data_IF_083241191651
#
_entry.id   IF_083241191651
#
_cell.length_a   1.000
_cell.length_b   1.000
_cell.length_c   1.000
_cell.angle_alpha   90.00
_cell.angle_beta   90.00
_cell.angle_gamma   90.00
#
_symmetry.space_group_name_H-M   'P 1'
#
loop_
_entity.id
_entity.type
_entity.pdbx_description
1 polymer ?
#
# COMPACT_ATOMS: atom_id res chain seq x y z
N UNK A 1 -11.96 -81.14 49.78
CA UNK A 1 -10.10 -80.75 50.08
C UNK A 1 -9.90 -80.13 49.30
N UNK A 2 -8.97 -78.69 50.06
CA UNK A 2 -7.93 -77.78 49.24
C UNK A 2 -8.35 -77.17 47.46
N UNK A 3 -8.61 -76.35 48.53
CA UNK A 3 -7.86 -74.95 46.83
C UNK A 3 -6.87 -75.00 46.26
N UNK A 4 -6.40 -74.64 45.23
CA UNK A 4 -5.85 -73.69 44.85
C UNK A 4 -5.92 -73.01 43.24
N UNK A 5 -5.72 -71.64 43.01
CA UNK A 5 -5.03 -71.11 42.01
C UNK A 5 -5.43 -70.99 40.44
N UNK A 6 -6.07 -69.94 40.08
CA UNK A 6 -5.80 -69.13 39.03
C UNK A 6 -4.57 -68.77 38.52
N UNK A 7 -4.41 -68.81 37.41
CA UNK A 7 -2.85 -67.97 36.51
C UNK A 7 -3.15 -67.76 35.11
N UNK A 8 -3.84 -66.54 34.91
CA UNK A 8 -3.25 -65.30 33.92
C UNK A 8 -2.52 -65.81 33.05
N UNK A 9 -2.94 -66.10 31.99
CA UNK A 9 -1.60 -66.09 31.20
C UNK A 9 -1.93 -64.80 29.66
N UNK A 10 -1.45 -63.65 30.06
CA UNK A 10 -1.40 -62.80 29.19
C UNK A 10 -1.23 -63.67 27.52
N UNK A 11 -1.43 -63.14 26.60
CA UNK A 11 -1.86 -63.62 25.30
C UNK A 11 -0.75 -63.05 24.45
N UNK A 12 0.15 -63.42 24.53
CA UNK A 12 1.36 -62.71 22.85
C UNK A 12 0.96 -62.99 21.59
N UNK A 13 0.43 -62.52 21.23
CA UNK A 13 -0.48 -62.19 19.72
C UNK A 13 0.60 -62.68 18.79
N UNK A 14 0.11 -63.57 17.56
CA UNK A 14 1.13 -63.54 16.83
C UNK A 14 1.38 -62.85 15.93
N UNK A 15 2.78 -62.70 15.10
CA UNK A 15 2.65 -61.69 13.87
C UNK A 15 1.83 -61.47 12.76
N UNK A 16 1.27 -60.66 12.35
CA UNK A 16 0.30 -60.11 11.61
C UNK A 16 0.49 -59.74 10.00
N UNK A 17 0.10 -60.35 8.86
CA UNK A 17 0.80 -59.58 8.02
C UNK A 17 0.41 -59.03 7.55
N UNK A 18 0.39 -57.22 7.10
CA UNK A 18 -0.14 -55.96 7.26
C UNK A 18 -1.23 -56.29 5.76
N UNK A 19 -2.66 -55.95 5.82
CA UNK A 19 -3.72 -56.21 4.80
C UNK A 19 -3.95 -55.60 4.10
N UNK A 20 -2.30 -54.50 4.02
CA UNK A 20 -2.55 -53.84 2.33
C UNK A 20 -1.40 -53.81 1.54
N UNK A 21 -0.19 -54.60 2.05
CA UNK A 21 0.94 -54.90 1.30
C UNK A 21 1.29 -56.20 1.70
N UNK A 22 0.98 -57.03 2.47
CA UNK A 22 1.29 -58.64 2.73
C UNK A 22 2.39 -58.45 3.64
N UNK A 23 3.72 -57.00 3.99
CA UNK A 23 4.90 -57.11 5.01
C UNK A 23 4.18 -57.38 6.23
N UNK A 24 5.09 -58.83 6.36
CA UNK A 24 5.14 -58.80 7.81
C UNK A 24 5.48 -57.94 8.80
N UNK A 25 4.16 -57.71 9.85
CA UNK A 25 4.67 -56.80 10.65
C UNK A 25 5.27 -57.83 12.33
N UNK A 26 5.66 -56.81 12.83
CA UNK A 26 6.07 -57.25 14.10
C UNK A 26 5.05 -56.95 15.49
N UNK A 27 4.82 -57.95 16.44
CA UNK A 27 3.58 -57.70 17.82
C UNK A 27 4.26 -56.12 18.18
N UNK A 28 2.74 -55.40 18.14
CA UNK A 28 2.80 -54.07 18.74
C UNK A 28 3.46 -52.97 17.78
N UNK A 29 3.60 -53.04 16.87
CA UNK A 29 3.78 -51.96 15.84
C UNK A 29 3.04 -51.26 15.62
N UNK A 30 2.60 -49.64 15.32
CA UNK A 30 1.70 -49.13 14.90
C UNK A 30 1.06 -48.58 13.38
N UNK A 31 2.06 -48.86 12.86
CA UNK A 31 2.37 -48.44 11.27
C UNK A 31 2.93 -49.49 10.91
N UNK A 32 3.16 -50.05 9.60
CA UNK A 32 3.70 -50.84 8.60
C UNK A 32 5.24 -50.09 7.95
N UNK A 33 6.11 -50.92 8.24
CA UNK A 33 7.48 -50.69 7.54
C UNK A 33 7.62 -50.68 6.13
N UNK A 34 6.84 -51.35 5.34
CA UNK A 34 6.92 -51.29 3.68
C UNK A 34 6.50 -50.49 2.91
N UNK A 35 4.83 -49.64 4.05
CA UNK A 35 3.47 -49.59 2.99
C UNK A 35 3.55 -47.71 3.73
N UNK A 36 4.14 -48.15 5.00
CA UNK A 36 3.70 -47.14 6.10
C UNK A 36 1.68 -46.98 6.72
N UNK A 37 1.23 -47.64 6.13
CA UNK A 37 -0.15 -48.03 6.86
C UNK A 37 -0.12 -48.24 8.29
N UNK A 38 -1.47 -47.45 8.87
CA UNK A 38 -1.56 -47.60 10.23
C UNK A 38 -2.29 -49.09 10.51
N UNK A 39 -1.55 -49.65 11.30
CA UNK A 39 -1.95 -51.25 11.85
C UNK A 39 -2.59 -50.84 12.82
N UNK A 40 -2.77 -49.77 13.84
CA UNK A 40 -3.73 -49.94 15.24
C UNK A 40 -2.69 -49.12 16.24
N UNK A 41 -3.74 -47.91 16.67
CA UNK A 41 -3.47 -47.31 17.96
C UNK A 41 -3.74 -47.69 18.72
N UNK A 42 -2.81 -48.50 19.88
CA UNK A 42 -3.37 -48.85 21.19
C UNK A 42 -2.62 -47.52 22.40
N UNK A 43 -3.57 -46.92 22.91
CA UNK A 43 -3.51 -45.66 23.80
C UNK A 43 -2.75 -46.68 24.88
N UNK A 44 -1.26 -46.42 25.33
CA UNK A 44 -1.43 -47.25 26.95
C UNK A 44 -2.70 -46.73 27.76
N UNK A 45 -3.04 -47.98 28.49
CA UNK A 45 -3.83 -47.73 29.65
C UNK A 45 -3.50 -47.24 30.90
N UNK A 46 -3.32 -46.27 31.43
CA UNK A 46 -3.59 -45.57 32.81
C UNK A 46 -4.22 -46.49 33.52
N UNK A 47 -4.08 -46.94 34.33
CA UNK A 47 -5.10 -47.98 35.74
C UNK A 47 -4.95 -46.41 36.72
N UNK A 48 -5.90 -45.41 36.52
CA UNK A 48 -6.36 -44.80 37.86
C UNK A 48 -7.52 -45.10 38.63
N UNK A 49 -7.28 -46.16 39.49
CA UNK A 49 -8.45 -46.53 40.35
C UNK A 49 -8.94 -45.18 40.92
N UNK A 50 -10.47 -45.12 40.65
CA UNK A 50 -11.25 -44.71 41.22
C UNK A 50 -12.04 -45.36 42.50
N UNK A 51 -12.59 -44.77 44.39
CA UNK A 51 -13.03 -44.94 44.57
C UNK A 51 -15.03 -44.34 44.23
N UNK A 52 -16.10 -44.92 44.57
CA UNK A 52 -17.38 -44.44 44.57
C UNK A 52 -17.95 -43.47 44.87
N UNK A 53 -19.20 -43.16 44.98
CA UNK A 53 -19.55 -41.62 45.19
C UNK A 53 -20.56 -41.71 46.38
N UNK A 54 -20.67 -40.11 46.38
CA UNK A 54 -21.84 -39.66 47.50
C UNK A 54 -22.04 -38.51 47.69
N UNK A 55 -23.25 -38.54 46.98
CA UNK A 55 -24.10 -36.73 47.48
C UNK A 55 -23.53 -35.86 47.18
N UNK A 56 -24.28 -34.64 46.64
CA UNK A 56 -24.11 -33.38 46.54
C UNK A 56 -25.24 -32.85 47.82
N UNK A 57 -25.43 -31.75 48.47
CA UNK A 57 -26.00 -30.78 47.61
C UNK A 57 -25.62 -29.35 47.83
N UNK A 58 -26.39 -28.03 47.54
CA UNK A 58 -26.88 -26.87 47.39
C UNK A 58 -25.71 -25.82 47.37
N UNK A 59 -26.52 -24.85 46.94
CA UNK A 59 -26.34 -23.14 46.57
C UNK A 59 -26.46 -22.21 47.88
N UNK A 60 -25.39 -21.15 47.97
CA UNK A 60 -26.65 -19.73 48.30
C UNK A 60 -26.02 -18.83 47.18
N UNK A 61 -27.57 -17.45 48.30
CA UNK A 61 -28.09 -16.63 47.62
C UNK A 61 -27.25 -15.53 47.76
N UNK A 62 -27.44 -14.17 46.65
CA UNK A 62 -27.36 -12.51 46.76
C UNK A 62 -27.98 -12.16 47.92
N UNK A 63 -27.55 -11.18 48.21
CA UNK A 63 -28.74 -10.20 48.71
C UNK A 63 -28.57 -8.41 47.85
N UNK A 64 -29.66 -7.90 47.96
CA UNK A 64 -30.64 -7.17 47.03
C UNK A 64 -30.21 -5.39 47.66
N UNK A 65 -30.49 -4.94 46.48
CA UNK A 65 -31.22 -3.17 46.92
C UNK A 65 -30.88 -1.93 47.11
N UNK A 66 -30.71 -0.78 46.73
CA UNK A 66 -31.21 0.24 46.90
C UNK A 66 -31.70 0.99 45.71
N UNK A 67 -32.64 1.26 45.72
CA UNK A 67 -33.09 2.21 44.88
C UNK A 67 -33.99 3.71 45.45
N UNK A 68 -33.67 5.15 44.55
CA UNK A 68 -34.58 5.76 44.82
C UNK A 68 -34.41 7.03 43.84
N UNK A 69 -34.42 7.49 42.53
CA UNK A 69 -36.33 8.50 42.68
C UNK A 69 -35.54 9.90 42.67
N UNK A 70 -35.50 10.98 41.64
CA UNK A 70 -36.41 10.99 40.62
C UNK A 70 -36.36 12.16 39.24
N UNK A 71 -36.60 11.81 38.29
CA UNK A 71 -37.57 12.98 37.74
C UNK A 71 -37.43 14.03 38.30
N UNK A 72 -37.60 15.06 37.08
CA UNK A 72 -37.74 15.57 35.71
C UNK A 72 -37.40 16.94 35.75
N UNK A 73 -37.36 17.56 34.14
CA UNK A 73 -38.11 18.21 33.12
C UNK A 73 -37.61 19.10 32.34
N UNK A 74 -37.50 19.29 30.72
CA UNK A 74 -37.03 19.78 30.09
C UNK A 74 -37.89 21.02 29.77
N UNK A 75 -38.01 22.36 29.12
CA UNK A 75 -36.93 22.57 27.99
C UNK A 75 -36.22 23.78 27.59
N UNK A 76 -35.61 24.09 26.49
CA UNK A 76 -35.74 25.56 25.91
C UNK A 76 -34.64 26.87 25.39
N UNK A 77 -34.18 26.57 24.52
CA UNK A 77 -34.18 27.99 23.96
C UNK A 77 -32.88 29.38 24.41
N UNK A 78 -32.03 30.16 23.97
CA UNK A 78 -31.80 30.41 22.71
C UNK A 78 -30.60 31.59 22.57
N UNK A 79 -29.76 31.80 21.39
CA UNK A 79 -28.64 32.58 21.09
C UNK A 79 -27.74 32.95 22.02
N UNK A 80 -26.30 33.37 21.41
CA UNK A 80 -25.78 34.18 20.59
C UNK A 80 -24.36 34.02 20.08
N UNK A 81 -23.93 33.88 18.61
CA UNK A 81 -22.43 33.79 17.71
C UNK A 81 -21.85 34.90 18.37
N UNK A 82 -20.88 35.22 17.33
CA UNK A 82 -19.44 34.75 17.15
C UNK A 82 -18.60 35.46 17.61
N UNK A 83 -16.63 34.91 17.56
CA UNK A 83 -15.81 36.15 17.44
C UNK A 83 -14.78 35.68 16.63
N UNK A 84 -14.44 36.71 15.81
CA UNK A 84 -13.64 36.76 14.94
C UNK A 84 -12.49 37.00 15.51
N UNK A 85 -10.91 36.56 15.25
CA UNK A 85 -10.01 37.54 15.24
C UNK A 85 -8.77 37.83 14.72
N UNK A 86 -8.77 38.84 13.87
CA UNK A 86 -7.81 39.87 13.18
C UNK A 86 -6.43 39.93 13.94
N UNK A 87 -5.10 39.93 13.27
CA UNK A 87 -4.49 40.78 13.85
C UNK A 87 -3.09 40.79 13.05
N UNK A 88 -3.12 41.21 11.17
CA UNK A 88 -2.75 42.72 11.27
C UNK A 88 -1.01 42.94 11.56
N UNK A 89 -0.24 42.30 10.61
CA UNK A 89 0.74 43.12 9.55
C UNK A 89 1.73 44.39 10.49
N UNK A 90 3.09 43.88 10.51
CA UNK A 90 4.13 44.91 9.27
C UNK A 90 5.46 44.84 8.46
N UNK A 91 5.61 45.57 7.73
CA UNK A 91 6.40 45.63 6.48
C UNK A 91 7.78 46.01 6.76
N UNK A 92 8.33 45.08 5.63
CA UNK A 92 9.47 46.10 4.73
C UNK A 92 10.25 45.00 4.58
N UNK A 93 10.83 45.71 3.08
CA UNK A 93 11.82 45.25 1.60
C UNK A 93 13.20 44.93 1.19
N UNK A 94 12.96 43.90 -0.06
CA UNK A 94 14.32 44.24 -0.23
C UNK A 94 15.73 43.38 -0.62
N UNK A 95 15.70 42.63 -1.34
CA UNK A 95 16.47 42.34 -2.43
C UNK A 95 18.19 42.08 -1.47
N UNK A 96 19.12 40.68 -2.24
CA UNK A 96 20.07 40.45 -2.84
C UNK A 96 20.39 39.10 -2.56
N UNK A 97 20.70 38.26 -3.84
CA UNK A 97 21.81 37.90 -4.62
C UNK A 97 22.90 37.22 -4.13
N UNK A 98 23.22 35.46 -4.65
CA UNK A 98 24.03 34.45 -3.95
C UNK A 98 24.17 33.56 -3.97
N UNK A 99 24.69 32.54 -4.55
CA UNK A 99 25.06 31.26 -4.13
C UNK A 99 25.93 30.75 -3.37
N UNK A 100 26.33 29.93 -2.97
CA UNK A 100 27.97 28.74 -3.13
C UNK A 100 27.86 27.84 -3.67
N UNK A 101 28.62 27.46 -4.01
CA UNK A 101 29.96 25.96 -4.40
C UNK A 101 30.39 26.03 -2.97
N UNK A 102 30.35 24.45 -2.28
CA UNK A 102 31.29 23.55 -2.72
C UNK A 102 32.47 22.99 -2.38
N UNK A 103 32.65 21.73 -1.84
CA UNK A 103 33.97 21.14 -1.85
C UNK A 103 34.20 21.00 -0.15
N UNK A 104 34.01 19.16 -0.02
CA UNK A 104 34.89 18.35 0.64
C UNK A 104 36.68 18.38 1.08
N UNK A 105 36.39 18.06 2.50
CA UNK A 105 37.40 16.95 3.62
C UNK A 105 39.03 18.00 3.41
N UNK A 106 39.46 16.63 4.31
CA UNK A 106 39.56 16.31 6.10
C UNK A 106 40.45 16.82 7.01
N UNK A 107 40.30 16.57 8.22
CA UNK A 107 41.51 16.17 9.36
C UNK A 107 41.19 15.66 10.56
N UNK A 108 41.62 14.49 10.75
CA UNK A 108 41.81 13.41 11.91
C UNK A 108 41.58 14.15 13.20
N UNK A 109 41.57 13.50 14.69
CA UNK A 109 41.15 13.36 15.96
C UNK A 109 42.08 13.85 16.46
N UNK A 110 41.41 14.70 17.61
CA UNK A 110 42.73 14.94 19.12
C UNK A 110 42.19 14.57 20.19
N UNK A 111 42.42 13.82 20.90
CA UNK A 111 41.93 13.59 22.27
C UNK A 111 43.04 14.32 23.63
N UNK A 112 41.84 15.13 24.28
CA UNK A 112 42.36 15.29 25.54
C UNK A 112 41.44 15.22 26.82
N UNK A 113 42.09 15.04 27.45
CA UNK A 113 41.43 14.31 29.15
C UNK A 113 40.64 14.70 29.99
N UNK A 114 40.12 14.23 30.86
CA UNK A 114 39.08 14.75 31.53
C UNK A 114 38.66 15.56 33.00
N UNK A 115 38.10 16.32 33.11
CA UNK A 115 37.79 16.32 35.03
C UNK A 115 36.03 16.50 35.74
N UNK A 116 35.65 16.07 36.61
CA UNK A 116 34.55 16.18 37.29
C UNK A 116 33.47 16.32 37.05
N UNK A 117 32.39 15.70 37.35
CA UNK A 117 31.96 15.27 38.73
C UNK A 117 30.60 15.12 39.23
N UNK A 118 30.28 13.47 39.23
CA UNK A 118 28.64 13.91 40.24
C UNK A 118 28.92 11.71 40.56
N UNK A 119 29.37 11.82 41.91
CA UNK A 119 29.33 10.72 42.40
C UNK A 119 27.89 10.18 43.02
N UNK A 120 27.51 9.24 42.37
CA UNK A 120 26.26 8.08 43.58
C UNK A 120 26.87 7.68 44.53
N UNK A 121 26.11 7.88 46.18
CA UNK A 121 26.29 7.67 47.08
C UNK A 121 26.77 6.01 47.64
N UNK A 122 27.88 6.10 48.50
CA UNK A 122 28.09 5.04 48.93
C UNK A 122 27.48 3.99 49.97
N UNK A 123 26.84 5.03 50.54
CA UNK A 123 26.17 4.07 51.45
C UNK A 123 24.71 3.49 51.31
N UNK A 124 24.43 3.10 49.98
CA UNK A 124 23.51 1.96 49.14
C UNK A 124 24.06 0.71 48.45
N UNK A 125 25.61 0.63 48.79
CA UNK A 125 26.47 -0.43 48.21
C UNK A 125 26.43 -1.29 49.46
N UNK A 126 26.68 -0.16 50.48
CA UNK A 126 27.17 -1.35 51.12
C UNK A 126 25.90 -2.23 52.42
N UNK A 127 24.96 -1.63 51.94
CA UNK A 127 23.18 -2.18 52.31
C UNK A 127 23.35 -3.59 51.40
N UNK A 128 23.07 -3.57 50.40
CA UNK A 128 23.34 -4.53 49.34
C UNK A 128 24.28 -5.46 49.47
N UNK A 129 25.42 -5.34 50.22
CA UNK A 129 26.35 -6.38 50.76
C UNK A 129 26.14 -7.13 51.73
N UNK A 130 25.31 -6.53 52.90
CA UNK A 130 24.89 -7.18 53.85
C UNK A 130 23.51 -7.77 54.03
N UNK A 131 22.97 -7.55 52.84
CA UNK A 131 21.50 -8.62 52.64
C UNK A 131 22.11 -10.01 51.48
N UNK A 132 23.71 -10.28 51.40
CA UNK A 132 24.10 -11.68 50.55
C UNK A 132 24.58 -12.51 51.92
N UNK A 133 24.88 -12.32 52.81
CA UNK A 133 25.10 -13.31 54.01
C UNK A 133 24.18 -14.01 54.71
N UNK A 134 23.99 -15.37 54.12
CA UNK A 134 23.38 -16.37 54.60
C UNK A 134 23.85 -17.02 56.04
N UNK A 135 23.46 -16.72 57.82
CA UNK A 135 24.46 -17.39 58.25
C UNK A 135 23.99 -19.02 58.16
N UNK A 136 25.67 -19.80 58.31
CA UNK A 136 25.30 -20.55 57.81
C UNK A 136 25.60 -21.21 59.48
N UNK A 137 24.98 -22.46 60.58
CA UNK A 137 24.84 -22.55 61.29
C UNK A 137 25.87 -23.21 61.84
N UNK A 138 26.58 -23.45 62.95
CA UNK A 138 27.88 -23.99 63.33
C UNK A 138 27.25 -25.43 63.14
N UNK A 139 28.13 -26.23 62.55
CA UNK A 139 27.44 -27.67 63.28
C UNK A 139 27.65 -27.83 64.48
N UNK A 140 26.63 -28.55 65.50
CA UNK A 140 27.08 -28.97 66.98
C UNK A 140 27.84 -30.48 67.51
N UNK A 141 28.91 -30.34 67.80
CA UNK A 141 29.47 -31.09 68.18
C UNK A 141 28.95 -32.59 68.60
N UNK A 142 29.14 -33.11 67.58
CA UNK A 142 28.45 -35.04 67.61
C UNK A 142 29.66 -35.79 68.41
N UNK A 143 29.15 -36.24 69.43
CA UNK A 143 29.66 -37.26 70.35
C UNK A 143 30.15 -37.87 69.92
N UNK A 144 31.46 -38.99 70.57
CA UNK A 144 32.23 -39.61 70.41
C UNK A 144 31.90 -41.06 69.90
N UNK A 145 32.53 -41.17 68.76
CA UNK A 145 33.18 -42.61 68.18
C UNK A 145 32.15 -44.10 68.36
N UNK A 146 31.98 -44.22 66.74
CA UNK A 146 31.80 -45.43 66.41
C UNK A 146 33.07 -46.27 65.06
N UNK A 147 33.04 -46.92 65.04
CA UNK A 147 34.56 -48.02 65.08
C UNK A 147 35.07 -47.92 63.47
N UNK A 148 35.89 -47.81 63.07
CA UNK A 148 37.14 -47.89 62.15
C UNK A 148 36.32 -48.93 60.94
N UNK A 149 36.21 -48.39 59.62
CA UNK A 149 35.74 -48.88 58.75
C UNK A 149 36.85 -50.04 58.33
N UNK A 150 37.00 -51.27 58.34
CA UNK A 150 37.71 -52.39 57.61
C UNK A 150 38.04 -51.40 56.49
N UNK A 151 39.38 -52.24 55.90
CA UNK A 151 40.23 -51.93 54.98
C UNK A 151 39.63 -52.78 53.44
N UNK A 152 38.73 -52.75 52.22
CA UNK A 152 38.48 -52.91 51.79
C UNK A 152 39.09 -53.26 50.36
N UNK A 153 39.51 -54.30 49.92
CA UNK A 153 40.11 -54.72 48.92
C UNK A 153 39.86 -54.04 47.64
N UNK A 154 40.52 -53.81 46.80
CA UNK A 154 40.78 -52.73 45.75
C UNK A 154 39.64 -53.71 44.63
N UNK A 155 38.74 -53.05 44.06
CA UNK A 155 37.60 -53.54 43.57
C UNK A 155 38.35 -53.92 42.12
N UNK A 156 37.39 -55.13 41.52
CA UNK A 156 37.75 -55.98 40.42
C UNK A 156 37.73 -55.06 39.15
N UNK A 157 38.13 -54.96 38.05
CA UNK A 157 38.34 -54.16 37.02
C UNK A 157 37.02 -55.04 36.15
N UNK A 158 35.97 -53.56 36.08
CA UNK A 158 34.83 -53.58 35.16
C UNK A 158 35.13 -54.55 33.74
N UNK A 159 34.42 -55.02 33.03
CA UNK A 159 34.08 -55.48 31.94
C UNK A 159 34.33 -54.62 30.92
N UNK A 160 35.53 -54.16 30.01
CA UNK A 160 34.80 -53.01 29.31
C UNK A 160 33.80 -53.10 28.29
N UNK A 161 33.13 -52.06 28.42
CA UNK A 161 31.67 -51.88 28.29
C UNK A 161 31.95 -52.74 26.69
N UNK A 162 30.58 -53.47 26.21
CA UNK A 162 31.10 -53.83 24.64
C UNK A 162 30.53 -52.87 23.63
N UNK A 163 31.34 -52.34 22.86
CA UNK A 163 31.60 -51.46 21.76
C UNK A 163 30.71 -51.98 20.79
N UNK A 164 29.14 -51.03 20.58
CA UNK A 164 28.28 -51.57 19.72
C UNK A 164 28.51 -51.35 18.27
N UNK A 165 28.95 -52.26 17.44
CA UNK A 165 29.25 -52.46 16.05
C UNK A 165 28.23 -51.68 15.49
N UNK A 166 28.13 -51.01 14.64
CA UNK A 166 27.11 -50.24 13.77
C UNK A 166 26.55 -51.55 12.84
N UNK A 167 25.46 -51.21 12.20
CA UNK A 167 24.63 -52.41 11.31
C UNK A 167 26.38 -52.53 9.74
N UNK A 168 26.80 -53.65 9.68
CA UNK A 168 27.57 -54.05 9.46
C UNK A 168 27.10 -53.60 7.87
N UNK A 169 28.36 -53.13 7.01
CA UNK A 169 28.22 -52.22 5.47
C UNK A 169 27.33 -53.31 4.57
N UNK A 170 26.41 -52.88 3.84
CA UNK A 170 25.45 -53.75 3.14
C UNK A 170 26.16 -53.08 1.80
N UNK A 171 26.66 -54.09 0.54
CA UNK A 171 27.56 -54.24 -0.91
C UNK A 171 26.55 -53.60 -1.39
N UNK A 172 25.00 -54.04 -1.38
CA UNK A 172 23.75 -53.31 -2.02
C UNK A 172 23.70 -52.19 -2.01
N UNK A 173 24.47 -51.76 -1.40
CA UNK A 173 24.14 -50.05 -1.24
C UNK A 173 24.54 -49.05 -2.68
N UNK A 174 25.25 -49.76 -3.43
CA UNK A 174 25.80 -49.01 -4.44
C UNK A 174 24.76 -49.02 -5.62
N UNK A 175 24.45 -47.50 -5.30
CA UNK A 175 23.91 -46.96 -6.33
C UNK A 175 22.88 -45.62 -6.17
N UNK A 176 22.71 -45.65 -5.03
CA UNK A 176 21.67 -44.23 -4.56
C UNK A 176 22.41 -42.68 -4.72
N UNK A 177 22.01 -41.64 -4.70
CA UNK A 177 22.40 -40.55 -4.65
C UNK A 177 23.10 -40.41 -3.00
N UNK A 178 24.36 -39.80 -2.50
CA UNK A 178 24.66 -39.98 -1.30
C UNK A 178 23.80 -38.16 -0.83
N UNK A 179 23.62 -38.45 0.51
CA UNK A 179 22.59 -37.46 1.24
C UNK A 179 23.25 -35.86 0.71
N UNK A 180 22.99 -34.44 0.13
CA UNK A 180 23.81 -33.35 0.31
C UNK A 180 24.15 -33.40 1.39
N UNK A 181 23.75 -33.23 2.91
CA UNK A 181 23.64 -33.33 4.13
C UNK A 181 24.82 -33.61 4.72
N UNK A 182 24.96 -34.70 4.81
CA UNK A 182 25.61 -35.65 5.77
C UNK A 182 26.48 -36.83 4.67
N UNK A 183 26.67 -36.56 3.44
CA UNK A 183 26.92 -37.51 2.42
C UNK A 183 27.18 -38.66 2.63
N UNK A 184 26.28 -39.43 3.65
CA UNK A 184 25.92 -40.90 3.99
C UNK A 184 25.20 -41.70 2.57
N UNK A 185 25.83 -42.75 1.47
CA UNK A 185 25.07 -43.54 0.74
C UNK A 185 23.76 -44.09 1.19
N UNK A 186 22.61 -43.45 0.03
CA UNK A 186 21.23 -44.25 0.55
C UNK A 186 20.96 -45.39 -0.60
N UNK A 187 20.37 -46.05 -0.28
CA UNK A 187 20.03 -46.57 -1.73
C UNK A 187 18.90 -45.73 -2.21
N UNK A 188 18.70 -46.02 -3.60
CA UNK A 188 18.20 -45.20 -4.66
C UNK A 188 16.27 -44.97 -4.25
N UNK A 189 15.79 -46.21 -3.06
CA UNK A 189 14.14 -46.26 -3.27
C UNK A 189 14.06 -45.27 -1.75
N UNK A 190 14.92 -44.65 -0.81
CA UNK A 190 14.73 -44.15 0.20
C UNK A 190 14.45 -42.31 -0.23
N UNK A 191 13.57 -41.81 0.80
CA UNK A 191 13.53 -40.56 0.00
C UNK A 191 13.96 -39.40 1.19
N UNK A 192 14.43 -40.18 2.64
CA UNK A 192 15.07 -39.69 3.69
C UNK A 192 16.01 -40.23 4.23
N UNK A 193 17.28 -39.41 4.59
CA UNK A 193 19.09 -40.10 4.66
C UNK A 193 18.60 -40.65 5.82
N UNK A 194 19.13 -42.21 5.92
CA UNK A 194 19.18 -43.15 7.19
C UNK A 194 20.10 -42.80 8.56
N UNK A 195 20.87 -41.64 7.70
CA UNK A 195 21.83 -41.35 8.92
C UNK A 195 21.18 -39.97 10.25
N UNK A 196 20.50 -38.90 9.45
CA UNK A 196 20.20 -37.60 9.51
C UNK A 196 19.17 -37.28 9.46
N UNK A 197 18.19 -37.89 8.86
CA UNK A 197 16.71 -38.07 8.73
C UNK A 197 16.54 -36.81 7.31
N UNK A 198 17.35 -36.07 6.87
CA UNK A 198 17.37 -35.01 5.78
C UNK A 198 16.32 -35.69 4.63
N UNK A 199 15.22 -35.41 3.49
CA UNK A 199 14.86 -35.09 2.73
C UNK A 199 15.77 -35.80 1.46
N UNK A 200 15.90 -36.25 0.89
CA UNK A 200 17.02 -36.83 -0.52
C UNK A 200 16.21 -35.98 -1.56
N UNK A 201 15.31 -35.83 -1.70
CA UNK A 201 14.44 -34.44 -2.58
C UNK A 201 14.79 -33.75 -2.81
N UNK A 202 15.40 -33.47 -1.73
CA UNK A 202 15.72 -31.55 -1.47
C UNK A 202 17.43 -31.80 -1.89
N UNK A 203 17.22 -31.90 -3.60
CA UNK A 203 18.73 -31.19 -4.09
C UNK A 203 18.67 -29.99 -3.95
N UNK A 204 19.49 -29.09 -3.26
CA UNK A 204 19.85 -27.88 -3.57
C UNK A 204 20.50 -27.66 -5.26
N UNK A 205 19.24 -28.24 -6.07
CA UNK A 205 19.43 -27.89 -7.46
C UNK A 205 20.00 -26.58 -7.38
N UNK A 206 21.46 -26.42 -8.01
CA UNK A 206 21.93 -25.26 -8.88
C UNK A 206 22.04 -23.84 -8.16
N UNK A 207 22.66 -22.95 -8.81
CA UNK A 207 21.81 -21.47 -8.88
C UNK A 207 20.65 -21.23 -9.01
N UNK A 208 19.68 -20.85 -8.05
CA UNK A 208 18.68 -20.49 -8.41
C UNK A 208 18.28 -19.39 -9.48
N UNK A 209 18.15 -19.98 -11.15
CA UNK A 209 17.66 -18.99 -11.64
C UNK A 209 16.80 -18.26 -11.03
N UNK A 210 17.11 -16.68 -10.65
CA UNK A 210 17.07 -15.57 -10.52
C UNK A 210 15.63 -15.52 -11.67
N UNK A 211 14.42 -16.06 -11.11
CA UNK A 211 13.58 -15.74 -11.63
C UNK A 211 13.07 -13.79 -12.06
N UNK A 212 12.33 -13.51 -12.78
CA UNK A 212 12.55 -12.29 -12.76
C UNK A 212 11.40 -11.74 -12.04
N UNK A 213 11.00 -10.76 -11.38
CA UNK A 213 10.52 -10.14 -10.24
C UNK A 213 9.64 -9.75 -9.91
N UNK A 214 8.17 -10.12 -11.30
CA UNK A 214 6.92 -10.10 -11.38
C UNK A 214 6.86 -11.53 -11.50
N UNK A 215 7.34 -12.66 -11.81
CA UNK A 215 7.21 -14.23 -11.81
C UNK A 215 7.34 -14.80 -10.37
N UNK A 216 8.16 -14.13 -9.42
CA UNK A 216 8.47 -14.28 -7.84
C UNK A 216 7.10 -13.65 -7.26
N UNK A 217 6.54 -12.43 -7.70
CA UNK A 217 5.41 -11.83 -6.93
C UNK A 217 4.55 -13.16 -7.25
N UNK A 218 3.95 -13.56 -8.19
CA UNK A 218 2.89 -14.78 -8.57
C UNK A 218 3.25 -15.97 -8.21
N UNK A 219 4.44 -16.70 -7.77
CA UNK A 219 4.36 -18.03 -7.99
C UNK A 219 4.46 -18.09 -6.23
N UNK A 220 3.27 -18.37 -5.41
CA UNK A 220 3.06 -18.13 -4.35
C UNK A 220 3.25 -19.95 -3.76
N UNK A 221 3.40 -20.80 -4.93
CA UNK A 221 2.97 -22.57 -4.46
C UNK A 221 4.32 -22.78 -3.85
N UNK A 222 5.52 -22.80 -4.88
CA UNK A 222 7.04 -22.81 -4.60
C UNK A 222 7.61 -22.28 -3.73
N UNK A 223 7.12 -21.85 -2.21
CA UNK A 223 7.63 -21.49 -1.30
C UNK A 223 8.17 -22.79 -0.35
N UNK A 224 9.94 -22.99 -0.35
CA UNK A 224 10.12 -23.77 0.51
C UNK A 224 9.68 -23.92 1.65
N UNK A 225 9.52 -25.36 2.17
CA UNK A 225 9.01 -25.66 3.39
C UNK A 225 9.60 -25.58 4.63
N UNK A 226 9.09 -24.42 5.32
CA UNK A 226 10.04 -24.00 6.88
C UNK A 226 10.23 -25.04 7.21
N UNK A 227 11.54 -25.20 7.70
CA UNK A 227 12.51 -25.88 9.22
C UNK A 227 11.56 -26.34 9.99
N UNK A 228 11.77 -27.99 10.33
CA UNK A 228 11.50 -28.02 11.67
C UNK A 228 11.89 -27.32 12.64
N UNK A 229 11.11 -26.48 13.43
CA UNK A 229 11.24 -25.81 14.72
C UNK A 229 11.30 -24.17 14.59
N UNK A 230 11.17 -23.83 12.90
CA UNK A 230 10.97 -22.63 12.60
C UNK A 230 9.29 -22.26 12.96
N UNK A 231 9.46 -21.11 13.96
CA UNK A 231 7.88 -20.76 14.21
C UNK A 231 7.72 -19.48 13.31
N UNK A 232 6.86 -20.06 12.04
CA UNK A 232 6.58 -18.72 10.99
C UNK A 232 5.42 -17.79 11.80
N UNK A 233 6.18 -16.55 11.87
CA UNK A 233 5.60 -15.67 12.55
C UNK A 233 3.88 -15.50 11.78
N UNK A 234 3.19 -15.88 12.54
CA UNK A 234 1.72 -15.61 11.98
C UNK A 234 1.36 -14.22 11.94
N UNK A 235 1.93 -13.57 11.24
CA UNK A 235 1.35 -12.34 10.52
C UNK A 235 -0.28 -12.50 10.17
N UNK A 236 -0.89 -12.84 10.51
CA UNK A 236 -2.09 -13.39 10.41
C UNK A 236 -3.44 -12.60 9.94
N UNK A 237 -3.23 -11.58 10.39
CA UNK A 237 -4.13 -10.57 10.44
C UNK A 237 -4.10 -9.16 9.07
N UNK A 238 -2.94 -8.20 9.63
CA UNK A 238 -2.80 -7.17 8.51
C UNK A 238 -2.31 -7.50 7.13
N UNK A 239 -1.92 -8.81 6.78
CA UNK A 239 -1.45 -9.31 5.51
C UNK A 239 -2.80 -9.54 4.96
N UNK A 240 -3.69 -9.80 5.62
CA UNK A 240 -5.51 -10.33 4.64
C UNK A 240 -5.60 -8.96 4.48
N UNK A 241 -5.92 -7.94 5.78
CA UNK A 241 -6.44 -6.50 5.83
C UNK A 241 -5.66 -5.98 4.57
N UNK A 242 -4.16 -5.87 4.80
CA UNK A 242 -3.92 -5.09 3.46
C UNK A 242 -3.52 -5.88 1.79
N UNK A 243 -4.04 -6.92 1.77
CA UNK A 243 -4.32 -7.41 0.43
C UNK A 243 -6.03 -7.39 -0.31
N UNK A 244 -6.85 -7.03 0.88
CA UNK A 244 -7.95 -6.51 0.74
C UNK A 244 -8.49 -4.86 1.04
N UNK A 245 -7.54 -4.56 1.63
CA UNK A 245 -7.52 -3.07 0.76
C UNK A 245 -6.90 -3.02 -0.66
N UNK A 246 -5.83 -3.63 -1.13
CA UNK A 246 -5.01 -2.97 -1.68
C UNK A 246 -6.31 -3.92 -3.06
N UNK A 247 -6.96 -4.62 -3.10
CA UNK A 247 -8.31 -5.26 -4.07
C UNK A 247 -8.75 -3.60 -3.88
N UNK A 248 -9.61 -3.42 -3.20
CA UNK A 248 -10.65 -2.79 -2.93
C UNK A 248 -10.15 -1.12 -3.67
N UNK A 249 -8.90 -0.98 -3.11
CA UNK A 249 -8.34 0.19 -4.15
C UNK A 249 -8.16 -0.46 -5.68
N UNK A 250 -7.67 -1.15 -5.93
CA UNK A 250 -7.89 -1.95 -7.61
C UNK A 250 -8.97 -1.26 -8.46
N UNK A 251 -10.18 -2.21 -7.44
CA UNK A 251 -11.53 -2.31 -7.75
C UNK A 251 -12.10 -0.79 -8.41
N UNK A 252 -11.85 0.10 -7.02
CA UNK A 252 -11.86 1.16 -7.24
C UNK A 252 -11.43 2.22 -8.49
N UNK A 253 -10.20 2.02 -8.47
CA UNK A 253 -9.19 2.57 -10.09
C UNK A 253 -10.05 1.73 -11.26
N UNK A 254 -10.45 0.55 -11.14
CA UNK A 254 -10.97 -0.16 -12.27
C UNK A 254 -12.05 0.72 -12.89
N UNK A 255 -13.56 0.86 -11.31
CA UNK A 255 -14.32 1.63 -11.96
C UNK A 255 -14.11 3.02 -12.49
N UNK A 256 -13.41 3.83 -11.47
CA UNK A 256 -12.93 4.88 -12.09
C UNK A 256 -12.61 5.12 -13.73
N UNK A 257 -11.81 4.00 -13.60
CA UNK A 257 -11.44 4.16 -15.18
C UNK A 257 -12.37 4.02 -16.45
N UNK A 258 -13.47 2.92 -15.69
CA UNK A 258 -14.57 2.50 -16.17
C UNK A 258 -15.55 4.08 -16.74
N UNK A 259 -15.37 4.74 -15.63
CA UNK A 259 -16.33 6.01 -16.21
C UNK A 259 -15.67 6.99 -16.67
N UNK A 260 -14.14 6.99 -16.86
CA UNK A 260 -13.50 8.50 -17.26
C UNK A 260 -12.74 7.71 -18.29
N UNK A 261 -13.25 6.59 -19.01
CA UNK A 261 -13.10 6.53 -20.43
C UNK A 261 -13.18 6.97 -21.34
N UNK A 262 -14.37 7.37 -21.77
CA UNK A 262 -14.75 8.17 -22.57
C UNK A 262 -14.11 10.02 -22.71
N UNK A 263 -13.99 10.32 -21.70
CA UNK A 263 -12.94 11.46 -21.37
C UNK A 263 -11.02 11.38 -21.45
N UNK A 264 -11.08 10.30 -21.29
CA UNK A 264 -9.28 10.15 -21.71
C UNK A 264 -9.07 9.55 -22.88
N UNK A 265 -10.12 8.67 -23.56
CA UNK A 265 -10.35 8.61 -25.69
C UNK A 265 -10.11 9.89 -25.89
N UNK A 266 -10.78 10.76 -25.83
CA UNK A 266 -11.40 11.89 -26.23
C UNK A 266 -10.00 13.00 -25.79
N UNK A 267 -9.24 13.01 -24.71
CA UNK A 267 -8.13 13.88 -24.61
C UNK A 267 -7.37 13.15 -25.40
N UNK A 268 -7.09 11.74 -25.50
CA UNK A 268 -5.56 11.02 -26.43
C UNK A 268 -6.22 11.73 -27.85
N UNK A 269 -7.74 11.48 -28.46
CA UNK A 269 -8.24 11.83 -29.50
C UNK A 269 -7.67 13.41 -30.15
N UNK A 270 -8.14 14.49 -29.30
CA UNK A 270 -8.07 15.45 -29.16
C UNK A 270 -5.99 15.99 -29.77
N UNK A 271 -5.33 15.52 -28.53
CA UNK A 271 -4.09 15.62 -28.85
C UNK A 271 -3.79 15.35 -30.28
N UNK A 272 -3.86 13.94 -30.91
CA UNK A 272 -3.41 13.91 -32.05
C UNK A 272 -4.09 13.77 -33.33
N UNK A 273 -5.68 14.80 -33.08
CA UNK A 273 -6.41 16.04 -34.21
C UNK A 273 -5.45 16.09 -34.53
N UNK A 274 -5.14 16.29 -36.54
CA UNK A 274 -5.92 17.29 -37.35
C UNK A 274 -6.60 18.36 -36.93
N UNK A 275 -6.21 19.75 -36.90
CA UNK A 275 -7.11 20.61 -36.96
C UNK A 275 -7.49 21.24 -37.95
N UNK A 276 -9.09 21.54 -37.76
CA UNK A 276 -9.78 21.95 -39.14
C UNK A 276 -10.53 23.14 -38.99
N UNK A 277 -10.71 23.74 -39.43
CA UNK A 277 -11.48 25.64 -38.84
C UNK A 277 -12.94 25.20 -39.25
N UNK A 278 -13.66 25.56 -37.91
CA UNK A 278 -15.18 25.33 -38.18
C UNK A 278 -15.70 26.45 -37.88
N UNK A 279 -16.50 26.87 -39.14
CA UNK A 279 -17.25 28.02 -39.17
C UNK A 279 -18.76 27.92 -38.28
N UNK A 280 -19.30 29.17 -37.45
CA UNK A 280 -20.38 29.79 -37.04
C UNK A 280 -21.25 29.33 -38.41
N UNK A 281 -22.42 28.94 -37.55
CA UNK A 281 -24.40 28.91 -38.42
C UNK A 281 -24.63 30.34 -38.28
N UNK A 282 -24.78 30.65 -36.63
CA UNK A 282 -24.92 32.13 -36.78
C UNK A 282 -23.91 32.91 -35.90
N UNK A 283 -24.21 34.60 -35.68
CA UNK A 283 -23.66 35.38 -34.90
C UNK A 283 -24.89 36.44 -34.59
N UNK A 284 -23.95 36.86 -33.33
CA UNK A 284 -25.06 37.99 -32.46
C UNK A 284 -23.88 38.69 -31.64
N UNK A 285 -24.37 39.62 -31.25
CA UNK A 285 -23.48 40.91 -30.40
C UNK A 285 -24.04 41.51 -29.55
N UNK A 286 -24.00 41.93 -28.70
CA UNK A 286 -24.52 42.93 -27.78
C UNK A 286 -24.81 43.91 -28.35
N UNK A 287 -23.17 44.67 -29.11
CA UNK A 287 -23.95 46.35 -29.76
C UNK A 287 -23.05 46.18 -31.42
N UNK A 288 -23.06 46.48 -31.95
CA UNK A 288 -22.29 47.01 -32.96
C UNK A 288 -22.24 48.32 -33.45
N UNK A 289 -20.77 48.67 -33.67
CA UNK A 289 -20.31 50.03 -34.73
C UNK A 289 -20.82 49.86 -35.96
N UNK A 290 -21.20 51.39 -36.20
CA UNK A 290 -21.68 51.52 -37.75
C UNK A 290 -20.54 50.69 -38.77
N UNK A 291 -21.31 49.83 -39.83
CA UNK A 291 -20.45 49.21 -40.42
C UNK A 291 -19.33 48.64 -40.04
N UNK A 292 -19.49 47.95 -38.74
CA UNK A 292 -18.66 47.01 -38.09
C UNK A 292 -18.91 46.24 -37.05
N UNK A 293 -19.89 45.33 -37.82
CA UNK A 293 -20.87 44.52 -37.61
C UNK A 293 -20.62 43.60 -36.95
N UNK A 294 -21.22 42.37 -36.10
CA UNK A 294 -20.38 40.64 -35.36
C UNK A 294 -19.82 39.97 -36.40
N UNK A 295 -20.76 39.85 -37.97
CA UNK A 295 -20.41 39.50 -39.12
C UNK A 295 -18.94 39.45 -39.36
N UNK A 296 -17.67 41.23 -38.96
CA UNK A 296 -17.28 40.96 -39.70
C UNK A 296 -15.95 40.03 -38.55
N UNK A 297 -15.87 40.00 -37.61
CA UNK A 297 -15.06 38.98 -37.02
C UNK A 297 -15.15 37.28 -37.40
N UNK A 298 -16.04 37.27 -37.72
CA UNK A 298 -15.76 36.20 -38.32
C UNK A 298 -16.18 35.70 -40.08
N UNK A 299 -15.30 36.66 -40.73
CA UNK A 299 -15.43 36.92 -42.26
C UNK A 299 -14.30 36.16 -42.79
N UNK A 300 -13.40 35.72 -42.56
CA UNK A 300 -12.08 35.49 -42.60
C UNK A 300 -11.56 36.50 -43.03
N UNK A 301 -11.69 37.57 -42.62
CA UNK A 301 -10.58 38.50 -43.35
C UNK A 301 -10.11 38.93 -42.18
N UNK A 302 -8.79 39.96 -42.28
CA UNK A 302 -7.86 40.24 -41.47
C UNK A 302 -7.33 41.66 -41.22
N UNK A 303 -8.39 42.24 -41.63
CA UNK A 303 -8.59 43.98 -41.69
C UNK A 303 -10.37 44.57 -41.90
N UNK A 304 -11.22 43.82 -41.59
CA UNK A 304 -12.42 44.04 -40.85
C UNK A 304 -12.02 43.62 -39.54
N UNK A 305 -13.25 44.54 -39.03
CA UNK A 305 -13.38 44.20 -37.53
C UNK A 305 -15.04 44.24 -37.17
N UNK A 306 -15.24 43.61 -36.22
CA UNK A 306 -16.58 43.91 -35.07
C UNK A 306 -15.54 44.79 -33.75
N UNK A 307 -16.66 45.98 -34.17
CA UNK A 307 -16.58 46.49 -32.45
C UNK A 307 -17.76 46.93 -31.94
N UNK A 308 -18.51 47.16 -30.63
CA UNK A 308 -19.08 47.26 -29.72
C UNK A 308 -19.86 48.80 -29.87
N UNK A 309 -18.79 49.86 -30.63
CA UNK A 309 -19.26 50.90 -30.82
C UNK A 309 -19.32 52.18 -29.15
N UNK A 310 -18.61 51.06 -28.17
CA UNK A 310 -18.51 52.33 -26.50
C UNK A 310 -16.99 52.00 -27.17
N UNK A 311 -16.63 53.70 -26.45
CA UNK A 311 -15.09 54.09 -25.87
C UNK A 311 -14.93 53.16 -24.70
N UNK A 312 -13.43 53.65 -24.37
CA UNK A 312 -12.67 52.38 -22.86
C UNK A 312 -12.40 51.21 -23.36
N UNK A 313 -12.76 50.85 -22.38
CA UNK A 313 -12.64 49.41 -22.45
C UNK A 313 -13.30 48.36 -23.26
N UNK A 314 -14.88 48.64 -23.52
CA UNK A 314 -15.63 47.69 -23.59
C UNK A 314 -16.22 46.86 -23.48
N UNK A 315 -15.30 46.98 -21.21
CA UNK A 315 -16.38 46.04 -20.59
C UNK A 315 -17.53 45.98 -20.74
N UNK A 316 -18.19 44.41 -20.59
CA UNK A 316 -19.42 43.75 -20.34
C UNK A 316 -19.86 43.45 -21.99
N UNK A 317 -18.97 44.50 -23.07
CA UNK A 317 -19.92 44.09 -24.37
C UNK A 317 -19.54 42.89 -24.87
N UNK A 318 -20.34 41.69 -25.56
CA UNK A 318 -19.98 40.57 -26.01
C UNK A 318 -20.43 40.46 -27.51
N UNK A 319 -19.98 39.32 -27.94
CA UNK A 319 -20.20 38.65 -29.48
C UNK A 319 -20.02 36.80 -29.42
N UNK A 320 -21.15 36.67 -29.65
CA UNK A 320 -21.62 35.21 -29.62
C UNK A 320 -21.09 34.47 -31.20
N UNK A 321 -20.96 33.37 -31.36
CA UNK A 321 -21.06 32.34 -32.59
C UNK A 321 -21.80 31.32 -31.66
N UNK A 322 -22.26 30.71 -32.65
CA UNK A 322 -23.56 29.63 -32.62
C UNK A 322 -23.56 28.39 -33.52
N UNK A 323 -23.65 27.63 -33.06
CA UNK A 323 -23.38 26.07 -34.11
C UNK A 323 -25.00 25.30 -33.79
N UNK A 324 -25.30 24.85 -35.17
CA UNK A 324 -26.37 24.09 -34.98
C UNK A 324 -25.90 22.74 -34.82
N UNK A 325 -25.02 22.24 -35.63
CA UNK A 325 -24.83 21.15 -34.99
C UNK A 325 -23.86 21.25 -33.67
N UNK A 326 -23.50 20.50 -32.93
CA UNK A 326 -23.00 20.27 -31.67
C UNK A 326 -21.15 20.13 -32.01
N UNK A 327 -19.98 20.87 -31.91
CA UNK A 327 -19.24 20.65 -32.38
C UNK A 327 -18.07 20.64 -31.53
N UNK A 328 -17.09 19.97 -31.73
CA UNK A 328 -15.78 19.95 -30.73
C UNK A 328 -14.46 20.60 -31.33
N UNK A 329 -14.85 21.77 -30.07
CA UNK A 329 -13.64 22.72 -30.34
C UNK A 329 -12.49 22.38 -29.43
N UNK A 330 -11.02 22.71 -30.25
CA UNK A 330 -10.01 21.92 -29.61
C UNK A 330 -9.05 23.60 -29.13
N UNK A 331 -9.24 24.43 -30.27
CA UNK A 331 -8.31 25.75 -30.45
C UNK A 331 -9.15 26.93 -30.72
N UNK A 332 -8.84 27.93 -30.62
CA UNK A 332 -9.32 29.40 -31.13
C UNK A 332 -8.29 30.15 -31.78
N UNK A 333 -8.20 31.13 -32.75
CA UNK A 333 -7.81 31.98 -33.06
C UNK A 333 -8.07 33.43 -32.75
N UNK A 334 -7.54 33.92 -31.86
CA UNK A 334 -8.39 35.18 -31.95
C UNK A 334 -7.33 36.45 -32.77
N UNK A 335 -7.71 37.30 -33.47
CA UNK A 335 -7.08 38.52 -33.66
C UNK A 335 -7.74 39.74 -32.86
N UNK A 336 -6.69 40.19 -32.21
CA UNK A 336 -7.51 41.65 -31.72
C UNK A 336 -6.86 42.76 -32.31
N UNK A 337 -8.13 43.60 -32.14
CA UNK A 337 -7.43 44.88 -33.12
C UNK A 337 -8.74 45.13 -34.13
N UNK A 338 -8.24 46.01 -34.76
CA UNK A 338 -8.24 46.02 -36.02
C UNK A 338 -7.83 45.58 -37.59
N UNK A 339 -6.26 45.07 -36.85
CA UNK A 339 -5.82 44.40 -38.51
C UNK A 339 -5.05 43.50 -37.70
N UNK A 340 -3.97 42.84 -38.52
CA UNK A 340 -2.87 41.77 -38.29
C UNK A 340 -1.85 42.99 -38.31
N UNK A 341 -1.54 44.07 -38.67
CA UNK A 341 -0.24 45.35 -38.88
C UNK A 341 -0.39 45.84 -37.58
N UNK A 342 1.35 45.64 -37.11
CA UNK A 342 1.66 46.05 -36.09
C UNK A 342 1.31 47.85 -35.92
N UNK A 343 1.31 48.68 -37.18
CA UNK A 343 0.96 49.82 -36.98
C UNK A 343 -0.67 50.11 -36.60
N UNK A 344 -1.35 49.37 -36.35
CA UNK A 344 -2.79 49.54 -36.30
C UNK A 344 -3.10 48.91 -34.98
N UNK A 345 -2.24 48.48 -34.00
CA UNK A 345 -2.07 48.15 -32.63
C UNK A 345 -2.47 49.29 -31.53
N UNK A 346 -2.17 50.52 -31.93
CA UNK A 346 -2.47 51.67 -31.56
C UNK A 346 -3.46 52.52 -31.40
N UNK A 347 -4.29 52.00 -32.89
CA UNK A 347 -5.64 52.47 -32.96
C UNK A 347 -6.69 52.27 -32.64
N UNK A 348 -6.93 50.93 -32.17
CA UNK A 348 -7.83 50.28 -31.22
C UNK A 348 -7.66 49.84 -29.72
N UNK A 349 -8.68 50.23 -28.82
CA UNK A 349 -8.33 49.31 -27.96
C UNK A 349 -8.36 47.28 -28.09
N UNK A 350 -7.54 46.90 -27.28
CA UNK A 350 -7.50 45.15 -27.85
C UNK A 350 -7.80 44.62 -27.05
N UNK A 351 -8.94 43.45 -27.25
CA UNK A 351 -8.93 42.63 -25.93
C UNK A 351 -7.72 42.16 -24.91
N UNK A 352 -8.06 42.14 -23.82
CA UNK A 352 -7.03 41.44 -23.23
C UNK A 352 -7.41 39.95 -22.47
N UNK A 353 -8.58 40.62 -21.45
CA UNK A 353 -8.96 39.62 -20.79
C UNK A 353 -10.72 39.52 -21.37
N UNK A 354 -11.08 38.40 -21.76
CA UNK A 354 -12.38 37.62 -22.25
C UNK A 354 -12.53 36.51 -21.45
N UNK A 355 -13.87 36.84 -21.03
CA UNK A 355 -14.77 35.56 -20.54
C UNK A 355 -15.52 34.93 -21.76
N UNK A 356 -14.88 33.36 -22.33
CA UNK A 356 -15.61 32.40 -23.27
C UNK A 356 -16.67 31.87 -22.14
N UNK A 357 -18.01 32.30 -22.44
CA UNK A 357 -19.29 31.62 -21.85
C UNK A 357 -19.85 30.15 -22.97
N UNK A 358 -19.83 29.46 -22.44
CA UNK A 358 -20.10 28.31 -23.52
C UNK A 358 -21.23 27.40 -22.88
N UNK A 359 -22.08 27.17 -24.29
CA UNK A 359 -23.44 26.54 -24.18
C UNK A 359 -23.16 25.52 -24.89
N UNK A 360 -23.38 24.14 -23.85
CA UNK A 360 -23.13 22.54 -24.65
C UNK A 360 -24.26 22.06 -25.10
N UNK A 361 -24.40 20.92 -26.20
CA UNK A 361 -25.35 20.68 -26.19
C UNK A 361 -26.53 20.03 -25.46
N UNK A 362 -26.20 19.78 -24.25
CA UNK A 362 -27.04 19.08 -23.28
C UNK A 362 -27.46 20.70 -22.41
N UNK A 363 -27.45 21.68 -22.58
CA UNK A 363 -27.26 22.77 -21.70
C UNK A 363 -26.72 23.36 -20.68
N UNK A 364 -25.35 22.67 -20.86
CA UNK A 364 -24.96 23.02 -19.86
C UNK A 364 -24.05 24.35 -19.79
N UNK A 365 -24.08 25.31 -18.77
CA UNK A 365 -22.93 26.70 -19.44
C UNK A 365 -21.89 26.90 -18.61
N UNK A 366 -20.63 26.62 -18.64
CA UNK A 366 -19.35 27.29 -17.86
C UNK A 366 -18.80 28.43 -18.36
N UNK A 367 -17.86 29.08 -17.87
CA UNK A 367 -17.34 30.18 -18.08
C UNK A 367 -15.52 29.71 -19.05
N UNK A 368 -14.79 29.70 -19.65
CA UNK A 368 -13.34 29.62 -19.96
C UNK A 368 -12.76 31.17 -20.06
N UNK A 369 -11.99 31.61 -19.15
CA UNK A 369 -10.85 32.95 -19.00
C UNK A 369 -10.02 32.75 -20.38
N UNK A 370 -10.02 33.70 -21.34
CA UNK A 370 -9.10 34.12 -21.48
C UNK A 370 -8.43 34.80 -21.93
N UNK A 371 -7.32 35.31 -21.74
CA UNK A 371 -5.84 36.01 -22.10
C UNK A 371 -5.37 35.96 -23.26
N UNK A 372 -5.31 37.47 -23.43
CA UNK A 372 -4.80 37.63 -25.24
C UNK A 372 -3.83 38.37 -24.74
N UNK A 373 -2.45 38.46 -25.26
CA UNK A 373 -1.59 39.64 -25.33
C UNK A 373 -1.62 40.63 -26.14
N UNK A 374 -0.95 42.08 -25.94
CA UNK A 374 -0.43 43.04 -26.72
C UNK A 374 0.20 43.03 -27.85
N UNK A 375 -0.20 41.71 -28.43
CA UNK A 375 0.70 41.23 -30.05
C UNK A 375 0.13 41.39 -31.48
N UNK A 376 0.25 41.51 -32.25
CA UNK A 376 -0.53 41.82 -33.78
C UNK A 376 -0.58 40.54 -34.27
N UNK A 377 -1.57 40.52 -34.84
CA UNK A 377 -1.70 39.36 -35.86
C UNK A 377 -2.70 37.73 -34.61
N UNK A 378 -2.73 37.08 -35.52
CA UNK A 378 -3.48 35.85 -34.81
C UNK A 378 -3.26 34.91 -33.76
N UNK A 379 -4.02 35.44 -32.44
CA UNK A 379 -3.42 34.14 -31.29
C UNK A 379 -4.18 33.10 -31.30
N UNK A 380 -3.26 32.00 -30.97
CA UNK A 380 -3.97 30.79 -30.74
C UNK A 380 -4.41 30.49 -29.07
N UNK A 381 -5.30 30.34 -29.14
CA UNK A 381 -5.84 30.04 -27.53
C UNK A 381 -6.00 28.44 -27.46
N UNK A 382 -5.72 28.07 -26.62
CA UNK A 382 -6.03 26.26 -26.30
C UNK A 382 -7.42 26.32 -25.74
N UNK A 383 -8.41 25.79 -26.37
CA UNK A 383 -10.01 25.68 -25.64
C UNK A 383 -10.51 24.42 -25.01
N UNK A 384 -10.21 23.06 -26.24
CA UNK A 384 -10.52 21.93 -26.04
C UNK A 384 -12.30 21.47 -25.05
N UNK A 385 -13.08 21.90 -25.38
CA UNK A 385 -14.29 21.37 -25.21
C UNK A 385 -15.13 20.93 -26.00
N UNK A 386 -15.92 19.82 -25.88
CA UNK A 386 -16.85 19.33 -26.45
C UNK A 386 -18.24 19.75 -26.98
N UNK A 387 -18.89 18.92 -27.32
CA UNK A 387 -20.30 19.35 -27.82
C UNK A 387 -20.91 20.94 -27.55
N UNK A 388 -20.19 21.32 -28.18
CA UNK A 388 -20.53 23.24 -27.99
C UNK A 388 -21.83 23.86 -29.01
N UNK A 389 -22.67 24.22 -28.57
CA UNK A 389 -23.81 24.67 -29.08
C UNK A 389 -23.45 26.13 -29.76
N UNK A 390 -22.65 26.83 -28.59
CA UNK A 390 -22.79 28.19 -28.48
C UNK A 390 -21.33 28.93 -28.18
N UNK A 391 -20.49 29.96 -28.26
CA UNK A 391 -19.62 30.67 -27.67
C UNK A 391 -19.50 32.39 -27.50
N UNK A 392 -19.70 33.00 -26.10
CA UNK A 392 -20.18 34.25 -26.10
C UNK A 392 -18.68 34.65 -25.35
N UNK A 393 -18.33 35.23 -26.16
CA UNK A 393 -16.88 36.24 -25.51
C UNK A 393 -17.14 37.40 -25.75
N UNK A 394 -17.43 37.40 -23.40
CA UNK A 394 -17.42 38.78 -22.65
C UNK A 394 -15.73 39.84 -22.46
N UNK A 395 -16.08 40.52 -23.18
CA UNK A 395 -15.12 41.92 -22.85
C UNK A 395 -14.70 41.90 -21.19
N UNK A 396 -13.63 41.53 -20.54
CA UNK A 396 -13.56 41.94 -19.13
C UNK A 396 -12.11 43.33 -19.11
N UNK A 397 -11.58 43.27 -19.63
CA UNK A 397 -10.73 44.22 -19.55
C UNK A 397 -10.33 44.38 -21.22
N UNK A 398 -9.40 45.47 -21.56
CA UNK A 398 -8.77 45.97 -22.90
C UNK A 398 -7.71 46.42 -22.57
N UNK A 399 -6.49 46.44 -23.59
CA UNK A 399 -5.44 47.20 -23.62
C UNK A 399 -5.84 48.42 -24.40
N UNK A 400 -4.88 49.47 -24.35
CA UNK A 400 -5.02 50.72 -24.96
C UNK A 400 -6.27 51.44 -24.85
N UNK A 401 -6.85 51.29 -23.97
CA UNK A 401 -8.38 51.75 -23.42
C UNK A 401 -7.87 53.20 -23.17
N UNK A 402 -8.94 54.18 -24.21
CA UNK A 402 -9.44 55.23 -23.73
C UNK A 402 -10.20 56.00 -24.63
N UNK A 403 -11.05 57.55 -23.88
CA UNK A 403 -12.22 57.75 -24.47
C UNK A 403 -12.41 58.11 -26.30
N UNK A 404 -11.38 57.79 -26.85
CA UNK A 404 -11.05 57.70 -28.51
C UNK A 404 -11.28 56.37 -28.87
N UNK A 405 -11.33 55.83 -28.66
CA UNK A 405 -10.84 54.04 -28.70
C UNK A 405 -11.93 52.88 -28.32
N UNK A 406 -12.22 51.62 -29.34
CA UNK A 406 -13.29 50.91 -28.81
C UNK A 406 -12.19 49.66 -28.98
N UNK A 407 -12.74 49.09 -27.82
CA UNK A 407 -12.53 47.06 -28.26
C UNK A 407 -12.48 46.59 -29.71
N UNK A 408 -11.58 45.93 -30.57
CA UNK A 408 -11.99 45.60 -31.62
C UNK A 408 -11.38 44.19 -32.03
N UNK A 409 -12.31 43.77 -32.27
CA UNK A 409 -11.62 41.96 -32.96
C UNK A 409 -11.58 41.87 -34.21
N UNK A 410 -10.79 41.90 -35.32
CA UNK A 410 -10.64 41.63 -36.38
C UNK A 410 -10.67 40.01 -36.84
N UNK A 411 -10.65 39.37 -36.50
CA UNK A 411 -10.97 38.04 -36.42
C UNK A 411 -11.34 37.12 -35.46
N UNK A 412 -12.20 36.06 -35.54
CA UNK A 412 -12.52 35.06 -34.50
C UNK A 412 -12.60 33.83 -35.15
N UNK A 413 -11.36 32.73 -35.31
CA UNK A 413 -11.60 31.24 -35.65
C UNK A 413 -11.48 30.59 -34.87
N UNK A 414 -12.38 29.30 -35.60
CA UNK A 414 -12.45 28.13 -34.47
C UNK A 414 -11.82 26.84 -34.97
N UNK A 415 -11.44 26.15 -34.33
CA UNK A 415 -11.02 24.92 -34.95
C UNK A 415 -11.62 23.54 -34.08
N UNK A 416 -11.92 22.90 -35.04
CA UNK A 416 -12.18 21.28 -34.52
C UNK A 416 -11.65 20.21 -34.66
N UNK A 417 -11.73 19.02 -34.37
CA UNK A 417 -11.37 18.02 -35.47
C UNK A 417 -11.39 17.67 -36.16
N UNK A 418 -10.54 17.43 -37.26
CA UNK A 418 -10.36 16.90 -39.11
C UNK A 418 -11.43 16.17 -38.85
N UNK A 419 -12.62 16.12 -39.80
CA UNK A 419 -13.31 15.18 -40.20
C UNK A 419 -12.54 14.44 -41.53
N UNK A 420 -11.98 13.20 -41.03
CA UNK A 420 -11.84 12.33 -42.11
C UNK A 420 -12.82 11.93 -42.82
N UNK A 421 -13.51 12.41 -43.69
CA UNK A 421 -14.66 11.55 -44.61
C UNK A 421 -13.87 10.53 -45.40
N UNK A 422 -13.35 9.54 -44.87
CA UNK A 422 -13.48 8.44 -45.56
C UNK A 422 -14.23 8.44 -46.79
N UNK A 423 -13.85 8.72 -48.14
CA UNK A 423 -14.64 8.98 -49.12
C UNK A 423 -14.40 7.63 -49.65
#
# INVERSE_FOLDING_TARGET
MTDHNSASSAAGGRPADCPECGTRTAPGQSFCDGCGTVLGWKPPKFVTEAPGPSAAPAEPEQPAAARDTTARETPARDTTGPEETTLRQDTVSADADTAPQGAVDPRGPAEAQPASGAQPDAAGADERARALLIPVADPEARAAAEPAVAPVLPGRPEAARPVAQGPAYDPSEEGGTPCPWCSTGNRPDRHFCRRCAMSLDARPEGPARRLPWWRRILDRRNRPAPWAGTRPRLRRDLGRILSWTFRLIVVGLVVFAAFNIGTAVDAVRDHFAKRAPVDPDSYAASRSYEDHGDKLAFDKFNNTWWGPGVSESGKGEWIEARFQEPVRLLDLMITPGISTKPADLTKAALPHRIDALVTTADGHHFTKPLVLDRASGPQRVDFRVGDVSSVRFVVQSSYNSGSDKQVSFAEIEFFGRSHSSSS
#
